data_IF_069581827542
#
_entry.id   IF_069581827542
#
_cell.length_a   1.000
_cell.length_b   1.000
_cell.length_c   1.000
_cell.angle_alpha   90.00
_cell.angle_beta   90.00
_cell.angle_gamma   90.00
#
_symmetry.space_group_name_H-M   'P 1'
#
loop_
_entity.id
_entity.type
_entity.pdbx_description
1 polymer ?
#
# COMPACT_ATOMS: atom_id res chain seq x y z
N UNK A 1 21.41 18.09 -18.58
CA UNK A 1 20.89 17.77 -17.66
C UNK A 1 20.65 16.59 -17.32
N UNK A 2 21.17 15.59 -16.05
CA UNK A 2 21.31 14.42 -15.93
C UNK A 2 20.15 13.97 -15.62
N UNK A 3 19.63 12.84 -16.29
CA UNK A 3 18.26 12.38 -15.60
C UNK A 3 19.31 11.32 -15.13
N UNK A 4 19.17 10.68 -13.76
CA UNK A 4 19.43 9.77 -13.31
C UNK A 4 17.91 8.90 -12.92
N UNK A 5 17.64 8.30 -13.96
CA UNK A 5 16.94 7.27 -13.46
C UNK A 5 17.67 5.98 -12.64
N UNK A 6 16.61 5.80 -11.51
CA UNK A 6 16.88 4.82 -10.75
C UNK A 6 16.45 3.17 -11.28
N UNK A 7 17.30 2.91 -12.61
CA UNK A 7 17.64 1.88 -13.26
C UNK A 7 18.64 0.85 -12.37
N UNK A 8 17.66 -0.29 -11.50
CA UNK A 8 19.00 -1.14 -10.87
C UNK A 8 19.78 -1.91 -11.50
N UNK A 9 21.08 -1.94 -11.91
CA UNK A 9 21.27 -3.24 -12.70
C UNK A 9 21.30 -4.32 -11.67
N UNK A 10 20.77 -5.23 -12.26
CA UNK A 10 20.67 -6.96 -11.30
C UNK A 10 22.29 -7.48 -10.66
N UNK A 11 22.98 -6.64 -10.65
CA UNK A 11 23.89 -7.31 -10.36
C UNK A 11 24.87 -6.30 -8.48
N UNK A 12 24.05 -5.58 -8.20
CA UNK A 12 24.58 -5.28 -6.97
C UNK A 12 23.87 -4.99 -5.78
N UNK A 13 23.27 -6.66 -5.18
CA UNK A 13 23.41 -6.81 -4.18
C UNK A 13 24.44 -6.82 -3.45
N UNK A 14 25.13 -6.09 -2.79
CA UNK A 14 26.32 -6.52 -2.29
C UNK A 14 25.75 -7.93 -0.93
N UNK A 15 26.74 -8.74 -0.68
CA UNK A 15 26.01 -9.85 0.32
C UNK A 15 27.19 -8.57 1.78
N UNK A 16 26.29 -8.50 2.00
CA UNK A 16 26.72 -7.74 3.57
C UNK A 16 26.55 -9.34 4.28
N UNK A 17 28.04 -9.91 4.57
CA UNK A 17 27.91 -10.72 5.50
C UNK A 17 28.80 -11.92 5.14
N UNK A 18 30.61 -11.44 5.70
CA UNK A 18 31.70 -11.81 6.77
C UNK A 18 32.10 -13.36 5.56
N UNK A 19 33.36 -12.78 5.49
CA UNK A 19 34.47 -14.11 5.44
C UNK A 19 34.30 -14.67 6.99
N UNK A 20 33.76 -16.28 7.35
CA UNK A 20 34.13 -16.53 8.43
C UNK A 20 35.45 -18.10 7.93
N UNK A 21 36.30 -17.44 8.91
CA UNK A 21 37.47 -18.72 9.21
C UNK A 21 36.65 -19.66 10.01
N UNK A 22 36.91 -20.76 9.79
CA UNK A 22 36.37 -22.10 10.41
C UNK A 22 36.38 -22.53 12.06
N UNK A 23 35.52 -22.92 12.23
CA UNK A 23 35.49 -23.53 13.78
C UNK A 23 34.70 -23.32 14.65
N UNK A 24 33.48 -23.49 15.16
CA UNK A 24 32.87 -23.77 16.31
C UNK A 24 31.80 -24.06 15.65
N UNK A 25 31.11 -25.12 16.87
CA UNK A 25 29.52 -25.58 16.92
C UNK A 25 28.49 -24.56 16.86
N UNK A 26 27.48 -25.16 16.08
CA UNK A 26 26.34 -23.92 15.37
C UNK A 26 25.44 -24.24 16.56
N UNK A 27 25.42 -23.24 16.90
CA UNK A 27 24.27 -22.76 18.27
C UNK A 27 23.38 -21.70 16.78
N UNK A 28 22.23 -22.34 17.14
CA UNK A 28 20.96 -21.63 16.00
C UNK A 28 21.14 -20.37 16.23
N UNK A 29 21.06 -19.46 15.95
CA UNK A 29 20.75 -18.43 16.28
C UNK A 29 19.39 -17.90 16.72
N UNK A 30 19.19 -17.13 17.76
CA UNK A 30 18.37 -16.36 18.31
C UNK A 30 17.19 -15.95 17.34
N UNK A 31 16.19 -15.95 16.48
CA UNK A 31 15.42 -15.17 15.65
C UNK A 31 15.61 -14.15 15.74
N UNK A 32 16.85 -13.30 14.70
CA UNK A 32 17.44 -11.89 14.61
C UNK A 32 15.86 -11.21 14.24
N UNK A 33 15.76 -10.57 15.15
CA UNK A 33 14.37 -9.17 15.27
C UNK A 33 14.88 -8.16 13.69
N UNK A 34 14.70 -9.22 12.34
CA UNK A 34 15.19 -8.23 11.34
C UNK A 34 14.04 -7.24 10.92
N UNK A 35 13.42 -6.57 11.68
CA UNK A 35 12.57 -5.49 11.27
C UNK A 35 13.52 -4.43 9.95
N UNK A 36 12.82 -4.01 9.64
CA UNK A 36 13.23 -3.45 8.44
C UNK A 36 12.55 -1.75 9.01
N UNK A 37 13.42 -0.91 8.96
CA UNK A 37 13.22 0.42 9.09
C UNK A 37 13.73 1.09 8.18
N UNK A 38 13.11 3.02 7.88
CA UNK A 38 13.55 3.65 7.32
C UNK A 38 14.91 4.60 7.49
N UNK A 39 15.99 4.84 6.73
CA UNK A 39 16.75 5.59 6.91
C UNK A 39 16.88 6.87 5.82
N UNK A 40 17.39 8.01 6.18
CA UNK A 40 17.12 9.47 5.24
C UNK A 40 18.91 10.04 4.87
N UNK A 41 18.98 10.23 3.76
CA UNK A 41 20.44 10.82 2.97
C UNK A 41 20.07 11.88 2.41
N UNK A 42 20.17 12.97 2.35
CA UNK A 42 20.20 13.80 0.66
C UNK A 42 18.50 13.82 1.01
N UNK A 43 17.41 13.80 1.36
CA UNK A 43 16.21 14.29 1.76
C UNK A 43 15.27 12.56 1.20
N UNK A 44 15.89 11.76 0.64
CA UNK A 44 15.27 11.12 0.38
C UNK A 44 15.39 9.81 1.18
N UNK A 45 14.58 8.88 0.80
CA UNK A 45 14.54 7.54 1.98
C UNK A 45 14.92 6.27 1.26
N UNK A 46 15.43 5.87 2.01
CA UNK A 46 15.73 4.37 1.80
C UNK A 46 15.56 3.32 2.98
N UNK A 47 15.49 2.53 2.93
CA UNK A 47 15.28 0.58 3.86
C UNK A 47 16.52 0.42 4.34
N UNK A 48 16.59 -0.23 6.14
CA UNK A 48 17.72 -0.34 6.24
C UNK A 48 17.37 -1.73 7.19
N UNK A 49 18.35 -2.71 7.75
CA UNK A 49 17.77 -3.59 8.82
C UNK A 49 17.48 -3.07 9.96
N UNK A 50 17.27 -3.73 11.20
CA UNK A 50 17.09 -2.92 12.74
C UNK A 50 18.53 -3.15 13.11
N UNK A 51 19.68 -3.53 12.76
CA UNK A 51 20.88 -4.13 12.97
C UNK A 51 21.58 -2.51 12.11
N UNK A 52 21.07 -1.75 11.34
CA UNK A 52 21.40 -0.73 10.57
C UNK A 52 22.40 -0.78 9.29
N UNK A 53 21.97 -2.01 8.58
CA UNK A 53 22.33 -2.61 7.35
C UNK A 53 21.74 -2.11 5.84
N UNK A 54 22.11 -1.45 5.37
CA UNK A 54 21.39 -1.20 3.92
C UNK A 54 20.78 -1.47 2.90
N UNK A 55 19.39 -1.63 3.20
CA UNK A 55 18.67 -2.83 2.04
C UNK A 55 18.72 -2.35 0.85
N UNK A 56 18.41 -0.69 0.92
CA UNK A 56 18.43 -0.01 -0.72
C UNK A 56 18.99 1.04 -0.37
N UNK A 57 19.62 1.74 -1.69
CA UNK A 57 19.76 3.51 -1.43
C UNK A 57 18.55 4.47 -0.93
N UNK A 58 18.97 5.16 -0.84
CA UNK A 58 18.24 6.57 -0.67
C UNK A 58 17.76 7.05 -1.54
N UNK A 59 16.66 6.78 -2.39
CA UNK A 59 16.45 7.28 -3.73
C UNK A 59 14.89 7.88 -3.51
N UNK A 60 14.05 7.28 -2.70
CA UNK A 60 12.59 8.01 -2.38
C UNK A 60 12.11 8.80 -1.88
N UNK A 61 11.07 9.60 -2.82
CA UNK A 61 10.97 11.11 -2.57
C UNK A 61 9.75 10.86 -1.02
N UNK A 62 8.60 9.62 -1.45
CA UNK A 62 8.06 9.02 -0.21
C UNK A 62 8.29 7.25 -0.14
N UNK A 63 7.97 7.08 0.70
CA UNK A 63 7.89 5.39 0.99
C UNK A 63 6.64 5.37 2.19
N UNK A 64 6.28 4.08 2.02
CA UNK A 64 5.24 3.45 3.40
C UNK A 64 5.49 1.99 3.60
N UNK A 65 6.11 1.62 4.72
CA UNK A 65 6.03 0.72 4.61
C UNK A 65 4.83 -0.36 4.72
N UNK A 66 4.62 -1.41 4.15
CA UNK A 66 3.25 -2.39 4.15
C UNK A 66 3.39 -3.30 5.07
N UNK A 67 2.41 -3.19 6.04
CA UNK A 67 2.48 -3.87 7.04
C UNK A 67 4.29 -4.82 7.79
N UNK A 68 4.03 -5.51 8.11
CA UNK A 68 4.96 -6.83 8.69
C UNK A 68 6.35 -7.04 7.63
N UNK A 69 5.66 -6.98 6.56
CA UNK A 69 6.18 -7.85 5.07
C UNK A 69 7.14 -7.21 4.55
N UNK A 70 8.08 -7.48 4.02
CA UNK A 70 9.21 -7.28 2.96
C UNK A 70 8.69 -5.76 1.77
N UNK A 71 7.82 -5.25 2.18
CA UNK A 71 7.14 -4.66 0.98
C UNK A 71 6.62 -3.37 1.44
N UNK A 72 7.20 -2.05 0.34
CA UNK A 72 6.73 -1.03 0.42
C UNK A 72 6.17 -0.13 -0.71
N UNK A 73 5.25 0.68 -0.48
CA UNK A 73 4.56 1.89 -1.41
C UNK A 73 5.91 2.85 -1.25
N UNK A 74 6.30 3.05 -2.81
CA UNK A 74 7.30 4.23 -2.89
C UNK A 74 7.20 4.91 -3.45
N UNK A 75 7.63 6.01 -3.81
CA UNK A 75 7.40 7.54 -5.09
C UNK A 75 8.65 7.83 -5.94
N UNK A 76 8.78 8.25 -6.45
CA UNK A 76 10.13 8.99 -7.09
C UNK A 76 9.48 9.63 -8.03
N UNK A 77 10.62 10.25 -8.78
CA UNK A 77 10.06 11.17 -10.49
C UNK A 77 9.52 10.75 -11.37
N UNK A 78 9.39 9.12 -11.31
CA UNK A 78 8.83 8.31 -12.26
C UNK A 78 7.35 8.10 -11.82
N UNK A 79 7.00 8.39 -10.51
CA UNK A 79 5.74 7.77 -9.88
C UNK A 79 5.93 7.26 -8.73
N UNK A 80 4.83 6.49 -8.99
CA UNK A 80 4.25 5.55 -7.38
C UNK A 80 4.76 3.82 -7.98
N UNK A 81 5.07 2.95 -6.86
CA UNK A 81 5.75 2.19 -7.56
C UNK A 81 5.69 0.98 -5.77
N UNK A 82 5.34 -0.84 -6.07
CA UNK A 82 5.56 -1.03 -4.91
C UNK A 82 6.65 -1.90 -5.21
N UNK A 83 7.19 -1.69 -4.19
CA UNK A 83 9.04 -1.96 -3.92
C UNK A 83 8.72 -3.39 -3.00
N UNK A 84 9.71 -4.40 -3.57
CA UNK A 84 9.65 -5.76 -2.69
C UNK A 84 10.92 -5.62 -2.19
N UNK A 85 11.34 -4.70 -1.02
CA UNK A 85 12.51 -4.37 -0.40
C UNK A 85 14.33 -5.27 -0.33
N UNK A 86 13.86 -6.27 -0.32
CA UNK A 86 14.99 -7.36 0.08
C UNK A 86 15.46 -7.90 -1.40
N UNK A 87 14.64 -8.39 -2.20
CA UNK A 87 14.92 -8.46 -4.05
C UNK A 87 15.05 -7.10 -4.71
N UNK A 88 14.59 -5.99 -4.38
CA UNK A 88 14.91 -4.96 -4.93
C UNK A 88 13.60 -4.64 -6.12
N UNK A 89 12.63 -5.58 -6.28
CA UNK A 89 11.95 -6.26 -7.03
C UNK A 89 10.84 -4.71 -7.72
N UNK A 90 10.67 -4.15 -8.58
CA UNK A 90 9.88 -2.83 -8.43
C UNK A 90 8.73 -2.83 -9.29
N UNK A 91 7.72 -2.57 -8.96
CA UNK A 91 6.07 -2.95 -9.65
C UNK A 91 6.01 -1.48 -9.67
N UNK A 92 5.76 -0.62 -10.78
CA UNK A 92 5.35 0.79 -11.40
C UNK A 92 3.68 0.52 -11.41
N UNK A 93 3.29 1.44 -10.78
CA UNK A 93 1.47 1.51 -10.45
C UNK A 93 1.66 3.09 -11.39
N UNK A 94 0.54 2.06 -12.20
CA UNK A 94 0.16 3.06 -13.71
C UNK A 94 -0.97 4.26 -12.86
N UNK A 95 -0.90 4.94 -12.05
CA UNK A 95 -1.49 5.92 -11.02
C UNK A 95 -0.75 7.25 -10.91
N UNK A 96 -1.72 8.52 -11.08
CA UNK A 96 -1.28 9.60 -10.12
C UNK A 96 -1.17 9.74 -8.52
N UNK A 97 -1.89 8.67 -7.85
CA UNK A 97 -1.47 9.12 -6.70
C UNK A 97 -1.89 7.38 -5.83
N UNK A 98 -1.12 7.19 -4.93
CA UNK A 98 -1.53 5.70 -4.48
C UNK A 98 -1.21 5.86 -2.37
N UNK A 99 -2.12 5.18 -2.10
CA UNK A 99 -1.87 5.32 -0.20
C UNK A 99 -2.19 4.07 -0.16
N UNK A 100 -1.90 3.51 1.17
CA UNK A 100 -2.36 2.19 1.99
C UNK A 100 -3.84 2.15 1.91
N UNK A 101 -4.36 0.97 2.28
CA UNK A 101 -5.79 1.36 2.17
C UNK A 101 -6.08 0.13 2.73
N UNK A 102 -6.35 0.06 4.31
CA UNK A 102 -6.33 -1.37 5.14
C UNK A 102 -5.64 -2.04 5.02
N UNK A 103 -5.67 -3.26 5.06
CA UNK A 103 -4.30 -4.19 5.75
C UNK A 103 -3.72 -4.57 4.46
N UNK A 104 -4.03 -4.81 3.54
CA UNK A 104 -3.56 -5.84 2.26
C UNK A 104 -3.93 -5.01 0.73
N UNK A 105 -4.19 -4.10 0.87
CA UNK A 105 -4.90 -2.90 -0.22
C UNK A 105 -3.60 -1.25 -0.24
N UNK A 106 -4.08 -1.02 -1.29
CA UNK A 106 -3.97 0.34 -2.00
C UNK A 106 -4.75 0.89 -2.61
N UNK A 107 -4.84 1.89 -2.16
CA UNK A 107 -5.79 2.84 -3.05
C UNK A 107 -5.10 3.62 -4.05
N UNK A 108 -5.58 3.44 -5.08
CA UNK A 108 -5.26 4.40 -6.54
C UNK A 108 -6.02 5.37 -6.81
N UNK A 109 -5.26 6.42 -7.77
CA UNK A 109 -6.16 7.31 -8.43
C UNK A 109 -5.42 7.69 -9.55
N UNK A 110 -6.15 7.06 -10.67
CA UNK A 110 -5.68 7.54 -12.06
C UNK A 110 -6.86 8.33 -13.01
N UNK A 111 -6.69 9.94 -13.34
CA UNK A 111 -7.25 10.73 -14.15
C UNK A 111 -8.55 11.27 -13.12
N UNK A 112 -8.22 11.39 -11.93
CA UNK A 112 -9.45 11.39 -11.20
C UNK A 112 -10.46 10.29 -10.49
N UNK A 113 -9.76 9.08 -11.49
CA UNK A 113 -11.02 8.03 -10.68
C UNK A 113 -10.16 7.38 -9.73
N UNK A 114 -10.68 6.70 -8.70
CA UNK A 114 -10.30 5.81 -7.59
C UNK A 114 -10.37 4.09 -8.35
N UNK A 115 -9.57 3.37 -7.44
CA UNK A 115 -9.17 1.84 -7.99
C UNK A 115 -8.45 1.45 -6.67
N UNK A 116 -8.62 -0.01 -6.71
CA UNK A 116 -7.64 -0.49 -5.57
C UNK A 116 -7.42 -1.45 -6.24
N UNK A 117 -5.68 -1.59 -6.12
CA UNK A 117 -5.10 -2.88 -6.40
C UNK A 117 -4.20 -3.72 -5.05
N UNK A 118 -3.54 -4.82 -4.72
CA UNK A 118 -3.31 -5.62 -4.09
C UNK A 118 -1.97 -5.22 -3.78
N UNK A 119 -1.03 -5.64 -2.78
CA UNK A 119 0.75 -5.54 -2.56
C UNK A 119 1.40 -6.41 -3.70
N UNK A 120 0.42 -6.83 -4.52
CA UNK A 120 1.73 -7.62 -5.82
C UNK A 120 1.17 -6.90 -7.02
N UNK A 121 0.23 -5.76 -6.93
CA UNK A 121 0.61 -5.27 -7.84
C UNK A 121 -1.16 -5.46 -9.10
N UNK A 122 -1.45 -6.43 -8.46
CA UNK A 122 -2.90 -7.03 -9.40
C UNK A 122 -4.23 -5.61 -8.76
N UNK A 123 -4.81 -5.75 -9.65
CA UNK A 123 -6.41 -4.86 -10.04
C UNK A 123 -7.31 -5.31 -9.18
N UNK A 124 -7.66 -5.00 -7.98
CA UNK A 124 -9.04 -5.92 -7.58
C UNK A 124 -10.25 -4.80 -7.92
N UNK A 125 -9.81 -3.57 -7.80
CA UNK A 125 -11.15 -2.62 -8.31
C UNK A 125 -10.58 -1.71 -9.60
N UNK A 126 -10.79 -1.47 -10.73
CA UNK A 126 -10.52 -0.76 -11.56
C UNK A 126 -10.61 0.56 -11.64
N UNK A 127 -9.52 1.53 -11.95
CA UNK A 127 -9.69 3.12 -11.54
C UNK A 127 -11.33 3.82 -12.01
N UNK A 128 -11.88 3.45 -11.78
CA UNK A 128 -13.11 4.48 -12.94
C UNK A 128 -14.35 4.52 -11.84
N UNK A 129 -13.81 5.02 -10.58
CA UNK A 129 -14.85 5.22 -9.33
C UNK A 129 -14.39 6.98 -8.96
N UNK A 130 -15.86 7.58 -8.70
CA UNK A 130 -15.76 9.02 -8.35
C UNK A 130 -15.33 8.84 -6.69
N UNK A 131 -15.88 8.08 -6.07
CA UNK A 131 -15.97 8.25 -4.72
C UNK A 131 -15.35 6.69 -4.23
N UNK A 132 -14.16 6.39 -3.06
CA UNK A 132 -14.08 5.76 -2.56
C UNK A 132 -13.90 6.33 -1.15
N UNK A 133 -14.13 5.62 -0.26
CA UNK A 133 -14.33 6.01 1.41
C UNK A 133 -13.16 5.07 1.95
N UNK A 134 -12.55 5.74 2.99
CA UNK A 134 -11.99 5.13 4.29
C UNK A 134 -12.90 4.28 4.98
N UNK A 135 -12.68 3.38 5.40
CA UNK A 135 -13.62 2.20 6.00
C UNK A 135 -14.53 3.47 7.18
N UNK A 136 -15.72 2.84 7.11
CA UNK A 136 -16.55 2.95 8.40
C UNK A 136 -17.16 2.02 8.33
N UNK A 137 -17.58 1.41 9.86
CA UNK A 137 -17.76 0.59 10.09
C UNK A 137 -17.09 -0.93 9.81
N UNK A 138 -17.48 -1.56 8.91
CA UNK A 138 -17.32 -2.55 8.14
C UNK A 138 -16.91 -2.07 6.93
N UNK A 139 -17.56 -1.42 6.25
CA UNK A 139 -17.61 -1.21 4.53
C UNK A 139 -16.87 -0.14 4.18
N UNK A 140 -16.73 0.09 2.95
CA UNK A 140 -15.83 1.33 2.51
C UNK A 140 -17.17 1.75 1.35
N UNK A 141 -17.41 3.04 1.04
CA UNK A 141 -18.49 3.52 0.30
C UNK A 141 -17.53 3.83 -1.18
N UNK A 142 -18.17 3.33 -1.88
CA UNK A 142 -17.43 2.88 -3.60
C UNK A 142 -18.91 3.63 -4.55
N UNK A 143 -18.41 4.84 -5.36
CA UNK A 143 -19.65 5.66 -6.13
C UNK A 143 -18.81 5.49 -7.33
N UNK A 144 -20.33 6.09 -8.67
CA UNK A 144 -19.86 6.35 -9.54
C UNK A 144 -21.15 6.72 -10.13
N UNK A 145 -21.23 7.50 -10.86
CA UNK A 145 -21.77 8.73 -11.35
C UNK A 145 -23.25 8.64 -11.26
N UNK A 146 -23.22 9.23 -9.56
CA UNK A 146 -24.54 9.52 -8.94
C UNK A 146 -24.90 8.48 -7.91
N UNK A 147 -24.53 6.70 -8.33
CA UNK A 147 -24.61 5.96 -7.30
C UNK A 147 -23.76 4.93 -6.61
N UNK A 148 -24.18 5.03 -5.05
CA UNK A 148 -23.08 4.24 -4.15
C UNK A 148 -23.39 2.95 -3.62
N UNK A 149 -22.25 2.18 -3.64
CA UNK A 149 -22.63 0.78 -2.98
C UNK A 149 -21.68 0.71 -1.93
N UNK A 150 -21.45 -0.19 -1.49
CA UNK A 150 -20.14 -0.55 -0.53
C UNK A 150 -19.55 -1.84 -0.62
N UNK A 151 -17.76 -1.87 -0.49
CA UNK A 151 -17.13 -2.91 -0.44
C UNK A 151 -16.74 -3.23 1.41
N UNK A 152 -16.28 -4.39 1.53
CA UNK A 152 -15.45 -5.35 2.24
C UNK A 152 -14.26 -4.81 2.57
N UNK A 153 -13.82 -5.03 3.64
CA UNK A 153 -12.59 -4.41 3.98
C UNK A 153 -11.54 -4.93 3.07
N UNK A 154 -11.76 -6.04 2.27
CA UNK A 154 -10.80 -6.60 1.22
C UNK A 154 -11.08 -6.83 -0.35
N UNK A 155 -12.34 -4.96 -0.50
CA UNK A 155 -12.13 -4.69 -1.50
C UNK A 155 -13.78 -5.25 -3.05
N UNK A 156 -14.26 -6.73 -2.04
CA UNK A 156 -14.88 -7.24 -2.54
C UNK A 156 -16.45 -6.06 -2.69
N UNK A 157 -17.51 -6.84 -3.47
CA UNK A 157 -18.77 -6.47 -3.18
C UNK A 157 -19.08 -6.68 -2.24
N UNK A 158 -20.05 -5.66 -1.17
CA UNK A 158 -21.00 -6.31 0.16
C UNK A 158 -22.57 -5.56 -0.64
N UNK A 159 -22.18 -4.35 -1.26
CA UNK A 159 -23.63 -4.09 -2.22
C UNK A 159 -23.36 -3.60 -3.13
N UNK A 160 -23.85 -3.60 -4.27
CA UNK A 160 -24.04 -3.13 -5.40
C UNK A 160 -24.23 -1.55 -5.75
N UNK A 161 -23.65 -1.11 -6.78
CA UNK A 161 -23.98 0.77 -7.24
C UNK A 161 -25.58 0.70 -7.47
N UNK A 162 -26.05 1.09 -6.31
CA UNK A 162 -27.78 0.91 -6.14
C UNK A 162 -28.26 2.30 -5.02
N UNK A 163 -27.71 2.64 -4.40
CA UNK A 163 -28.06 3.54 -3.82
C UNK A 163 -28.30 5.18 -3.92
N UNK A 164 -28.96 5.99 -3.35
CA UNK A 164 -28.75 7.11 -4.25
C UNK A 164 -28.01 7.99 -3.35
N UNK A 165 -27.64 7.42 -2.54
CA UNK A 165 -27.13 8.31 -1.10
C UNK A 165 -27.03 7.36 0.23
N UNK A 166 -25.22 7.35 0.87
CA UNK A 166 -24.90 6.07 2.16
C UNK A 166 -23.80 7.35 2.85
N UNK A 167 -24.57 7.19 4.21
CA UNK A 167 -24.75 7.90 4.85
C UNK A 167 -23.96 7.18 6.59
N UNK A 168 -22.78 7.99 6.74
CA UNK A 168 -22.17 7.11 7.74
C UNK A 168 -22.94 8.25 9.01
N UNK A 169 -23.74 7.03 10.30
CA UNK A 169 -24.27 8.07 10.83
C UNK A 169 -23.52 6.48 12.44
N UNK A 170 -23.27 7.73 13.09
CA UNK A 170 -22.93 7.31 14.41
C UNK A 170 -23.50 7.72 15.12
N UNK A 171 -23.83 6.54 16.28
CA UNK A 171 -25.02 6.99 17.69
C UNK A 171 -24.55 6.23 18.90
N UNK A 172 -24.01 6.94 19.89
CA UNK A 172 -23.68 6.17 20.83
C UNK A 172 -22.92 5.22 20.80
N UNK A 173 -22.24 5.10 20.01
CA UNK A 173 -20.73 4.20 20.00
C UNK A 173 -21.36 2.94 18.89
N UNK A 174 -22.48 2.77 18.11
CA UNK A 174 -22.94 2.21 17.02
C UNK A 174 -22.73 2.86 16.15
N UNK A 175 -21.83 2.42 15.20
CA UNK A 175 -21.58 3.26 13.66
C UNK A 175 -22.36 2.34 12.94
N UNK A 176 -23.30 2.86 12.13
CA UNK A 176 -23.96 2.30 11.00
C UNK A 176 -24.12 3.13 9.54
N UNK A 177 -24.71 2.56 8.39
CA UNK A 177 -24.55 3.02 7.65
C UNK A 177 -26.21 3.32 7.28
N UNK A 178 -26.38 4.34 7.01
CA UNK A 178 -27.79 4.78 6.46
C UNK A 178 -27.76 4.80 4.87
N UNK A 179 -28.46 3.64 4.49
CA UNK A 179 -28.56 3.61 2.88
C UNK A 179 -29.47 3.85 1.94
N UNK A 180 -29.58 4.61 1.47
CA UNK A 180 -30.64 5.66 0.69
C UNK A 180 -31.29 5.07 -0.26
N UNK A 181 -32.25 4.47 -0.87
CA UNK A 181 -32.45 4.16 -2.39
C UNK A 181 -34.27 4.75 -2.33
N UNK A 182 -34.85 5.41 -3.39
CA UNK A 182 -36.32 6.25 -3.62
C UNK A 182 -36.67 6.16 -2.60
N UNK A 183 -36.20 7.32 -1.73
CA UNK A 183 -36.68 7.96 -0.48
C UNK A 183 -36.95 6.55 0.86
N UNK A 184 -36.27 5.27 0.45
CA UNK A 184 -36.76 4.68 1.62
C UNK A 184 -35.23 4.28 2.03
N UNK A 185 -34.94 4.70 3.63
CA UNK A 185 -34.42 3.97 4.20
C UNK A 185 -33.78 2.68 4.75
N UNK A 186 -32.41 1.87 4.72
CA UNK A 186 -31.94 0.75 4.91
C UNK A 186 -30.45 0.81 5.89
N UNK A 187 -30.97 1.25 7.18
CA UNK A 187 -29.48 0.81 7.90
C UNK A 187 -28.48 -0.60 7.94
N UNK A 188 -27.86 -0.48 7.77
CA UNK A 188 -26.42 -1.56 7.80
C UNK A 188 -25.50 -1.67 8.93
#
# INVERSE_FOLDING_TARGET
MNRSSCKFPFSQILPCCATISHSRAFTLPKKLDMGIRYYYKNGKTGFQTSGGCHLTKACWDEAWLLDDTDRALVRDSEGYALLHIRSGQLIRLNCDRAAPYGDTLLRIRRNGKYGLVDFEGRTIIPPRYDVLTNHFAQFNIIGCRGRYGLLNRQGGWAQPLRYDVILPVSQRGNDRLACIRQHKVVFL
#
